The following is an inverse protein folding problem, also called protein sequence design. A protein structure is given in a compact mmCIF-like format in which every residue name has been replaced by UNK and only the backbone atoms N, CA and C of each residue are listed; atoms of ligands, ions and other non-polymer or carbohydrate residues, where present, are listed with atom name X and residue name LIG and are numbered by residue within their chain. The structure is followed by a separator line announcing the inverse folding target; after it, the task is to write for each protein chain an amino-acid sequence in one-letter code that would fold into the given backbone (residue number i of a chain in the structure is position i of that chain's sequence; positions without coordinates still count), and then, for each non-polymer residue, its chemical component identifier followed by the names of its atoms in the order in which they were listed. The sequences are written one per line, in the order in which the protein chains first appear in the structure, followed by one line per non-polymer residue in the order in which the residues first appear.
data_IF_586216284253
#
_entry.id   IF_586216284253
#
_cell.length_a   1.000
_cell.length_b   1.000
_cell.length_c   1.000
_cell.angle_alpha   90.00
_cell.angle_beta   90.00
_cell.angle_gamma   90.00
#
_symmetry.space_group_name_H-M   'P 1'
#
loop_
_entity.id
_entity.type
_entity.pdbx_description
1 polymer ?
#
# COMPACT_ATOMS: atom_id res chain seq x y z
N UNK A 1 14.15 0.98 -42.46
CA UNK A 1 13.25 1.18 -41.18
C UNK A 1 13.14 3.04 -41.29
N UNK A 2 11.70 3.25 -41.86
CA UNK A 2 11.70 5.11 -41.76
C UNK A 2 11.66 5.59 -40.67
N UNK A 3 11.59 6.93 -40.47
CA UNK A 3 11.67 7.72 -39.18
C UNK A 3 10.42 7.50 -38.60
N UNK A 4 9.36 7.06 -39.56
CA UNK A 4 7.86 7.53 -38.86
C UNK A 4 7.14 5.91 -38.30
N UNK A 5 8.39 5.41 -38.76
CA UNK A 5 8.07 3.82 -38.01
C UNK A 5 8.42 4.08 -36.58
N UNK A 6 9.45 4.24 -36.78
CA UNK A 6 10.36 4.22 -35.31
C UNK A 6 9.63 5.65 -34.30
N UNK A 7 8.61 6.58 -34.73
CA UNK A 7 7.97 7.41 -34.16
C UNK A 7 6.76 7.00 -33.52
N UNK A 8 6.58 6.38 -34.05
CA UNK A 8 5.01 5.34 -34.10
C UNK A 8 5.08 4.09 -32.95
N UNK A 9 6.40 3.52 -32.83
CA UNK A 9 6.64 2.34 -31.59
C UNK A 9 6.88 3.10 -30.61
N UNK A 10 7.29 4.13 -30.37
CA UNK A 10 8.27 5.25 -29.53
C UNK A 10 6.67 5.56 -28.87
N UNK A 11 5.54 6.00 -29.09
CA UNK A 11 3.92 6.72 -28.80
C UNK A 11 3.58 5.58 -28.58
N UNK A 12 3.51 4.15 -29.09
CA UNK A 12 2.87 2.84 -28.66
C UNK A 12 3.48 2.12 -27.28
N UNK A 13 4.54 2.43 -27.38
CA UNK A 13 5.75 2.39 -25.97
C UNK A 13 5.02 2.51 -25.16
N UNK A 14 5.31 4.07 -24.97
CA UNK A 14 4.91 5.37 -23.88
C UNK A 14 3.38 4.64 -23.26
N UNK A 15 2.82 4.92 -24.50
CA UNK A 15 1.39 4.48 -23.89
C UNK A 15 1.04 2.89 -23.72
N UNK A 16 2.25 2.39 -23.31
CA UNK A 16 2.02 0.81 -22.57
C UNK A 16 1.97 1.13 -21.43
N UNK A 17 3.92 2.00 -21.78
CA UNK A 17 4.53 1.92 -20.13
C UNK A 17 3.22 2.86 -19.10
N UNK A 18 2.97 3.66 -19.86
CA UNK A 18 1.96 4.78 -18.41
C UNK A 18 0.81 3.96 -18.26
N UNK A 19 0.14 2.67 -19.05
CA UNK A 19 -1.28 2.31 -18.66
C UNK A 19 -0.86 1.60 -17.61
N UNK A 20 0.91 0.75 -17.65
CA UNK A 20 0.91 -0.41 -16.69
C UNK A 20 1.67 0.52 -15.39
N UNK A 21 1.78 1.30 -15.26
CA UNK A 21 2.25 2.01 -14.33
C UNK A 21 1.38 3.00 -13.77
N UNK A 22 0.10 3.63 -14.39
CA UNK A 22 -0.78 3.84 -13.33
C UNK A 22 -1.81 2.93 -13.11
N UNK A 23 -2.37 1.46 -13.58
CA UNK A 23 -2.68 0.38 -13.19
C UNK A 23 -1.79 0.12 -11.75
N UNK A 24 -0.77 -0.38 -11.75
CA UNK A 24 0.23 -0.81 -10.55
C UNK A 24 0.23 0.27 -9.39
N UNK A 25 0.23 1.75 -10.13
CA UNK A 25 -0.09 2.63 -8.75
C UNK A 25 -1.61 2.42 -8.16
N UNK A 26 -2.98 2.60 -8.84
CA UNK A 26 -4.28 2.37 -8.70
C UNK A 26 -3.97 0.79 -8.00
N UNK A 27 -3.37 0.02 -8.11
CA UNK A 27 -3.82 -1.55 -7.37
C UNK A 27 -2.56 -1.19 -6.04
N UNK A 28 -1.85 -0.39 -6.02
CA UNK A 28 -0.85 -0.25 -4.94
C UNK A 28 -1.53 0.78 -3.72
N UNK A 29 -2.21 1.53 -4.22
CA UNK A 29 -3.08 3.11 -3.60
C UNK A 29 -4.03 2.05 -2.82
N UNK A 30 -5.09 1.36 -3.96
CA UNK A 30 -5.91 0.42 -3.46
C UNK A 30 -5.88 -0.77 -2.26
N UNK A 31 -4.41 -1.39 -2.75
CA UNK A 31 -4.20 -2.46 -1.45
C UNK A 31 -3.92 -1.95 -0.18
N UNK A 32 -3.16 0.01 0.07
CA UNK A 32 -2.61 0.27 0.92
C UNK A 32 -3.77 1.19 1.86
N UNK A 33 -4.71 1.15 1.07
CA UNK A 33 -6.46 1.89 1.46
C UNK A 33 -7.03 0.54 2.61
N UNK A 34 -7.01 -0.60 1.99
CA UNK A 34 -7.34 -1.83 2.47
C UNK A 34 -6.46 -2.35 3.64
N UNK A 35 -5.44 -2.33 3.37
CA UNK A 35 -4.34 -2.56 4.79
C UNK A 35 -4.73 -1.72 6.13
N UNK A 36 -4.86 -0.14 5.39
CA UNK A 36 -5.19 0.85 6.36
C UNK A 36 -6.52 0.95 7.23
N UNK A 37 -7.44 0.02 6.36
CA UNK A 37 -8.72 0.07 6.97
C UNK A 37 -8.67 -1.37 8.05
N UNK A 38 -8.49 -2.54 7.43
CA UNK A 38 -8.20 -3.35 8.37
C UNK A 38 -6.73 -3.17 9.96
N UNK A 39 -5.75 -2.71 9.53
CA UNK A 39 -4.96 -1.92 10.44
C UNK A 39 -5.81 -1.54 11.69
N UNK A 40 -6.41 -0.48 11.35
CA UNK A 40 -7.56 0.32 12.52
C UNK A 40 -8.55 -0.53 13.15
N UNK A 41 -9.21 -1.74 12.08
CA UNK A 41 -9.98 -2.68 12.80
C UNK A 41 -9.57 -3.64 13.72
N UNK A 42 -8.12 -3.93 13.36
CA UNK A 42 -7.03 -4.76 14.39
C UNK A 42 -6.43 -4.14 16.03
N UNK A 43 -6.44 -2.81 15.39
CA UNK A 43 -6.34 -2.63 16.80
C UNK A 43 -6.89 -2.06 17.86
N UNK A 44 -8.47 -1.61 17.23
CA UNK A 44 -9.19 -1.61 18.23
C UNK A 44 -9.79 -2.86 18.50
N UNK A 45 -9.76 -4.24 18.01
CA UNK A 45 -10.00 -5.20 18.21
C UNK A 45 -9.17 -5.57 19.31
N UNK A 46 -7.79 -5.42 19.42
CA UNK A 46 -6.98 -5.60 20.29
C UNK A 46 -7.50 -4.92 21.26
N UNK A 47 -7.67 -3.97 21.22
CA UNK A 47 -7.70 -3.26 22.76
C UNK A 47 -9.31 -3.62 23.21
N UNK A 48 -10.29 -3.21 22.46
CA UNK A 48 -11.26 -4.12 23.03
C UNK A 48 -11.21 -5.82 24.05
N UNK A 49 -10.24 -6.34 23.38
CA UNK A 49 -9.91 -7.69 24.33
C UNK A 49 -9.23 -7.50 25.31
N UNK A 50 -8.73 -5.98 25.67
CA UNK A 50 -7.52 -5.69 26.81
C UNK A 50 -6.25 -6.30 26.43
N UNK A 51 -5.77 -6.55 25.72
CA UNK A 51 -4.54 -6.84 25.52
C UNK A 51 -3.58 -5.60 25.22
N UNK A 52 -2.66 -5.81 25.60
CA UNK A 52 -1.44 -5.37 26.22
C UNK A 52 -0.90 -4.32 25.06
N UNK A 53 -0.88 -3.03 25.31
CA UNK A 53 -0.59 -1.65 24.11
C UNK A 53 0.90 -2.26 23.15
N UNK A 54 2.16 -2.56 24.32
CA UNK A 54 3.57 -3.18 23.48
C UNK A 54 2.98 -4.86 22.81
N UNK A 55 2.28 -5.67 22.84
CA UNK A 55 1.62 -6.82 22.30
C UNK A 55 1.09 -6.41 21.09
N UNK A 56 -0.03 -5.35 20.94
CA UNK A 56 -0.37 -5.01 19.86
C UNK A 56 0.38 -4.06 18.90
N UNK A 57 1.26 -3.85 19.24
CA UNK A 57 2.37 -2.87 18.47
C UNK A 57 2.95 -4.33 17.94
N UNK A 58 3.58 -5.48 18.59
CA UNK A 58 4.31 -6.43 17.80
C UNK A 58 3.18 -6.96 16.72
N UNK A 59 2.13 -7.22 17.57
CA UNK A 59 1.21 -8.45 16.63
C UNK A 59 0.88 -7.39 14.66
N UNK A 60 0.59 -6.13 15.05
CA UNK A 60 0.30 -5.47 14.23
C UNK A 60 1.49 -4.88 13.25
N UNK A 61 2.77 -4.74 13.47
CA UNK A 61 4.13 -5.02 13.12
C UNK A 61 4.37 -6.37 12.31
N UNK A 62 4.06 -7.06 12.95
CA UNK A 62 4.30 -8.43 11.88
C UNK A 62 3.40 -8.37 11.04
N UNK A 63 1.78 -8.43 11.34
CA UNK A 63 1.01 -8.27 9.71
C UNK A 63 1.08 -7.56 8.80
N UNK A 64 1.68 -6.42 8.94
CA UNK A 64 1.50 -4.95 8.26
C UNK A 64 2.82 -4.60 7.74
N UNK A 65 3.65 -4.57 8.24
CA UNK A 65 5.41 -4.56 8.12
C UNK A 65 5.47 -3.91 6.46
N UNK A 66 4.92 -4.69 5.63
CA UNK A 66 5.04 -4.37 4.10
C UNK A 66 4.09 -3.42 3.50
N UNK A 67 3.39 -2.75 4.42
CA UNK A 67 2.15 -1.92 3.79
C UNK A 67 2.62 -0.51 4.54
N UNK A 68 3.45 -0.78 6.04
CA UNK A 68 3.59 0.19 6.87
C UNK A 68 4.84 0.28 7.87
N UNK A 69 5.37 1.72 7.98
CA UNK A 69 6.64 1.45 8.77
C UNK A 69 5.84 1.46 10.33
N UNK A 70 7.05 1.43 11.28
CA UNK A 70 6.77 0.76 12.46
C UNK A 70 5.92 2.60 13.23
N UNK A 71 6.68 3.65 12.50
CA UNK A 71 6.40 4.93 13.03
C UNK A 71 4.76 5.21 12.59
N UNK A 72 4.48 4.83 11.24
CA UNK A 72 2.82 4.06 10.85
C UNK A 72 2.35 4.19 12.16
N UNK A 73 2.69 3.11 11.57
CA UNK A 73 1.44 1.98 13.00
C UNK A 73 1.63 2.85 14.28
N UNK A 74 2.63 3.38 14.87
CA UNK A 74 2.40 3.91 15.85
C UNK A 74 2.12 4.96 16.24
N UNK A 75 1.94 6.12 14.44
CA UNK A 75 0.70 6.70 14.59
C UNK A 75 -0.34 6.43 14.40
N UNK A 76 -0.63 5.00 14.10
CA UNK A 76 -1.90 5.14 14.08
C UNK A 76 -3.30 4.22 15.76
N UNK A 77 -2.15 3.88 15.93
CA UNK A 77 -1.91 3.79 17.85
C UNK A 77 -2.19 4.73 18.11
N UNK A 78 -1.62 6.07 18.01
CA UNK A 78 -2.01 7.26 18.98
C UNK A 78 -3.62 7.89 18.73
N UNK A 79 -4.14 7.04 17.61
CA UNK A 79 -5.51 7.55 17.54
C UNK A 79 -6.92 7.03 18.36
#
# INVERSE_FOLDING_TARGET
MDLETRLLEREQYGEREGRKEGRKEGLEKGRREAAKANLQKSIQGYRKFGVPEDAILEQVLADYSQYFTPEEIRAYMKK
#
